data_IF_033230458909
#
_entry.id   IF_033230458909
#
_cell.length_a   1.000
_cell.length_b   1.000
_cell.length_c   1.000
_cell.angle_alpha   90.00
_cell.angle_beta   90.00
_cell.angle_gamma   90.00
#
_symmetry.space_group_name_H-M   'P 1'
#
loop_
_entity.id
_entity.type
_entity.pdbx_description
1 polymer ?
#
# COMPACT_ATOMS: atom_id res chain seq x y z
N UNK A 1 6.98 40.38 -7.46
CA UNK A 1 7.01 39.10 -6.21
C UNK A 1 6.56 39.30 -4.85
N UNK A 2 5.98 38.50 -4.37
CA UNK A 2 5.56 38.96 -2.96
C UNK A 2 6.91 38.59 -2.35
N UNK A 3 7.45 39.37 -1.23
CA UNK A 3 8.51 38.64 -0.34
C UNK A 3 7.33 38.38 0.75
N UNK A 4 7.15 37.20 0.96
CA UNK A 4 6.74 36.66 2.03
C UNK A 4 8.11 36.24 2.88
N UNK A 5 8.76 36.69 4.11
CA UNK A 5 9.32 36.47 5.04
C UNK A 5 9.22 34.84 5.47
N UNK A 6 10.09 34.88 6.94
CA UNK A 6 10.19 33.39 7.54
C UNK A 6 8.80 32.96 7.82
N UNK A 7 7.85 33.62 7.64
CA UNK A 7 6.36 33.03 8.45
C UNK A 7 5.38 32.80 7.03
N UNK A 8 5.86 31.68 6.11
CA UNK A 8 5.10 31.46 5.17
C UNK A 8 4.41 30.16 5.27
N UNK A 9 4.53 29.16 6.59
CA UNK A 9 3.91 28.40 7.13
C UNK A 9 2.76 29.15 7.55
N UNK A 10 2.30 29.90 8.54
CA UNK A 10 1.26 30.64 8.87
C UNK A 10 0.41 31.60 8.08
N UNK A 11 1.24 31.74 6.63
CA UNK A 11 0.51 32.41 5.67
C UNK A 11 -0.14 31.66 4.17
N UNK A 12 0.63 30.31 4.36
CA UNK A 12 0.14 29.69 3.27
C UNK A 12 -0.43 28.19 3.98
N UNK A 13 -0.52 28.08 5.65
CA UNK A 13 -1.14 26.85 5.56
C UNK A 13 -3.01 27.16 5.48
N UNK A 14 -3.38 25.84 4.31
CA UNK A 14 -4.16 25.50 4.04
C UNK A 14 -5.02 25.17 5.29
N UNK A 15 -6.15 25.64 5.79
CA UNK A 15 -7.03 25.45 6.97
C UNK A 15 -7.32 23.71 6.79
N UNK A 16 -7.05 22.60 6.89
CA UNK A 16 -7.74 21.09 6.63
C UNK A 16 -7.36 20.53 5.74
N UNK A 17 -6.27 21.05 5.13
CA UNK A 17 -4.97 20.50 4.49
C UNK A 17 -4.67 18.72 4.68
N UNK A 18 -4.73 18.66 5.71
CA UNK A 18 -4.15 17.23 6.22
C UNK A 18 -5.53 16.77 6.99
N UNK A 19 -5.92 15.57 6.44
CA UNK A 19 -6.99 14.51 6.50
C UNK A 19 -7.14 14.76 8.04
N UNK A 20 -8.02 14.12 8.66
CA UNK A 20 -8.39 14.66 10.12
C UNK A 20 -7.13 13.22 10.85
N UNK A 21 -7.27 12.93 11.81
CA UNK A 21 -5.67 12.25 12.58
C UNK A 21 -7.20 10.98 13.04
N UNK A 22 -8.31 11.40 13.38
CA UNK A 22 -9.64 10.58 13.67
C UNK A 22 -9.70 9.46 12.06
N UNK A 23 -10.29 10.19 11.41
CA UNK A 23 -10.42 9.25 9.66
C UNK A 23 -9.03 8.22 8.87
N UNK A 24 -7.84 8.77 9.76
CA UNK A 24 -6.89 7.50 9.30
C UNK A 24 -6.92 5.82 10.29
N UNK A 25 -6.49 5.43 9.94
CA UNK A 25 -6.24 4.05 10.22
C UNK A 25 -5.18 4.05 11.65
N UNK A 26 -5.69 4.00 12.35
CA UNK A 26 -5.21 3.99 13.96
C UNK A 26 -4.24 2.38 14.35
N UNK A 27 -2.89 3.12 14.60
CA UNK A 27 -1.84 1.80 14.66
C UNK A 27 -2.21 1.77 16.18
N UNK A 28 -2.23 0.35 16.49
CA UNK A 28 -2.28 -0.66 17.66
C UNK A 28 -0.97 -0.31 18.54
N UNK A 29 -1.15 0.41 19.92
CA UNK A 29 0.05 0.44 20.44
C UNK A 29 -0.28 -0.56 21.49
N UNK A 30 -0.79 -1.07 22.18
CA UNK A 30 -1.10 -2.45 22.88
C UNK A 30 -0.04 -3.75 22.29
N UNK A 31 0.45 -4.12 23.57
CA UNK A 31 1.16 -5.75 22.39
C UNK A 31 0.31 -6.53 22.36
N UNK A 32 -0.85 -6.62 23.33
CA UNK A 32 -1.92 -7.65 22.73
C UNK A 32 -3.19 -7.45 21.54
N UNK A 33 -3.07 -5.94 20.99
CA UNK A 33 -3.84 -5.75 19.75
C UNK A 33 -2.43 -6.10 18.76
N UNK A 34 -1.79 -5.92 18.73
CA UNK A 34 -0.28 -6.06 17.72
C UNK A 34 -0.32 -7.49 17.42
N UNK A 35 -0.24 -8.59 18.22
CA UNK A 35 -0.28 -9.33 18.01
C UNK A 35 -1.60 -10.33 17.72
N UNK A 36 -3.13 -9.92 17.69
CA UNK A 36 -4.13 -9.88 16.94
C UNK A 36 -4.27 -9.07 15.41
N UNK A 37 -3.69 -8.29 15.46
CA UNK A 37 -3.35 -7.82 14.16
C UNK A 37 -2.94 -8.69 13.39
N UNK A 38 -1.49 -8.81 13.75
CA UNK A 38 -0.23 -9.40 12.95
C UNK A 38 -1.15 -10.74 12.37
N UNK A 39 -2.31 -11.39 13.33
CA UNK A 39 -3.06 -13.12 13.59
C UNK A 39 -3.67 -12.53 12.19
N UNK A 40 -4.61 -11.57 12.59
CA UNK A 40 -5.40 -10.64 11.02
C UNK A 40 -4.77 -10.59 9.90
N UNK A 41 -3.79 -9.62 9.55
CA UNK A 41 -2.94 -10.05 8.60
C UNK A 41 -2.30 -11.61 7.98
N UNK A 42 -2.01 -12.32 9.33
CA UNK A 42 -1.48 -13.38 8.22
C UNK A 42 -2.69 -14.47 7.62
N UNK A 43 -3.70 -14.38 8.01
CA UNK A 43 -4.94 -14.94 7.17
C UNK A 43 -5.30 -14.35 6.31
N UNK A 44 -5.24 -13.10 6.05
CA UNK A 44 -5.71 -12.76 4.34
C UNK A 44 -4.54 -12.57 3.71
N UNK A 45 -3.44 -12.51 3.93
CA UNK A 45 -1.89 -12.96 3.40
C UNK A 45 -2.24 -14.32 2.53
N UNK A 46 -2.71 -15.59 3.64
CA UNK A 46 -2.63 -16.72 3.15
C UNK A 46 -3.80 -16.93 2.17
N UNK A 47 -4.99 -16.21 2.26
CA UNK A 47 -6.47 -16.02 1.72
C UNK A 47 -5.98 -16.10 0.60
N UNK A 48 -5.74 -14.48 0.20
CA UNK A 48 -5.18 -13.90 -0.78
C UNK A 48 -4.06 -14.80 -1.95
N UNK A 49 -3.31 -15.14 -1.44
CA UNK A 49 -2.26 -16.37 -1.85
C UNK A 49 -3.08 -17.55 -2.74
N UNK A 50 -3.69 -18.15 -1.87
CA UNK A 50 -4.53 -19.47 -2.23
C UNK A 50 -5.28 -18.90 -3.63
N UNK A 51 -5.99 -17.86 -3.06
CA UNK A 51 -7.28 -17.27 -4.52
C UNK A 51 -6.66 -16.58 -5.91
N UNK A 52 -4.80 -15.99 -5.55
CA UNK A 52 -4.42 -15.88 -6.37
C UNK A 52 -3.45 -17.21 -7.37
N UNK A 53 -3.47 -17.92 -6.89
CA UNK A 53 -2.87 -19.90 -7.01
C UNK A 53 -3.87 -20.28 -7.83
N UNK A 54 -5.11 -20.35 -7.28
CA UNK A 54 -6.22 -20.75 -8.48
C UNK A 54 -7.08 -19.63 -9.13
N UNK A 55 -6.60 -18.32 -9.15
CA UNK A 55 -6.67 -17.78 -10.28
C UNK A 55 -5.32 -17.88 -11.54
N UNK A 56 -4.09 -17.95 -11.01
CA UNK A 56 -3.08 -18.33 -11.77
C UNK A 56 -3.55 -19.54 -12.80
N UNK A 57 -4.14 -21.01 -12.10
CA UNK A 57 -3.94 -22.39 -12.71
C UNK A 57 -5.16 -22.18 -13.47
N UNK A 58 -6.35 -21.56 -13.38
CA UNK A 58 -7.11 -21.08 -14.07
C UNK A 58 -6.95 -20.57 -15.77
N UNK A 59 -5.55 -19.54 -14.87
CA UNK A 59 -5.22 -18.87 -16.61
C UNK A 59 -4.37 -19.46 -17.07
N UNK A 60 -3.65 -20.63 -16.48
CA UNK A 60 -3.01 -21.27 -17.08
C UNK A 60 -1.67 -20.61 -17.27
N UNK A 61 -1.61 -19.73 -16.27
CA UNK A 61 -0.01 -18.73 -17.05
C UNK A 61 0.93 -19.71 -16.07
N UNK A 62 2.22 -20.10 -16.62
CA UNK A 62 3.50 -20.50 -16.27
C UNK A 62 4.23 -19.48 -15.61
N UNK A 63 5.79 -19.74 -14.97
CA UNK A 63 6.88 -19.04 -14.55
C UNK A 63 7.53 -18.51 -16.82
N UNK A 64 7.13 -19.47 -17.14
CA UNK A 64 7.68 -19.03 -18.68
C UNK A 64 6.93 -17.85 -18.90
N UNK A 65 5.27 -17.46 -19.24
CA UNK A 65 4.98 -17.00 -19.92
C UNK A 65 5.64 -15.29 -19.15
N UNK A 66 5.90 -15.04 -17.83
CA UNK A 66 6.59 -13.82 -17.51
C UNK A 66 7.96 -13.48 -18.07
N UNK A 67 8.56 -14.23 -18.30
CA UNK A 67 10.25 -14.88 -19.04
C UNK A 67 10.01 -14.22 -20.03
N UNK A 68 9.00 -14.55 -20.39
CA UNK A 68 8.72 -14.01 -22.29
C UNK A 68 8.84 -12.75 -22.25
N UNK A 69 7.51 -12.01 -21.50
CA UNK A 69 7.52 -10.92 -21.17
C UNK A 69 8.56 -10.14 -20.90
N UNK A 70 9.36 -10.42 -20.06
CA UNK A 70 10.64 -9.18 -19.43
C UNK A 70 11.90 -9.63 -21.16
N UNK A 71 11.98 -10.77 -21.37
CA UNK A 71 12.76 -10.06 -22.50
C UNK A 71 12.45 -9.51 -24.13
N UNK A 72 11.24 -9.47 -24.01
CA UNK A 72 10.30 -9.02 -25.16
C UNK A 72 10.59 -7.40 -24.78
N UNK A 73 9.87 -6.60 -24.00
CA UNK A 73 10.51 -5.46 -23.30
C UNK A 73 11.86 -5.02 -23.11
N UNK A 74 12.86 -6.10 -22.84
CA UNK A 74 14.59 -5.43 -22.33
C UNK A 74 14.73 -5.06 -23.72
N UNK A 75 14.10 -5.69 -25.10
CA UNK A 75 14.36 -6.10 -26.32
C UNK A 75 13.93 -4.76 -27.56
N UNK A 76 12.80 -3.95 -27.30
CA UNK A 76 12.29 -3.03 -27.29
C UNK A 76 12.64 -1.87 -27.37
#
# INVERSE_FOLDING_TARGET
MYYVGLDTDKKFNLPGFWPDPSTLNQIPKEPHEIQAEIARIKRARLEKRKRLEEKARELGISEEDFEEEQQQEILS
#
